data_IF_954578855875
#
_entry.id   IF_954578855875
#
_cell.length_a   1.000
_cell.length_b   1.000
_cell.length_c   1.000
_cell.angle_alpha   90.00
_cell.angle_beta   90.00
_cell.angle_gamma   90.00
#
_symmetry.space_group_name_H-M   'P 1'
#
loop_
_entity.id
_entity.type
_entity.pdbx_description
1 polymer ?
#
# COMPACT_ATOMS: atom_id res chain seq x y z
N UNK A 1 17.47 -7.61 -25.28
CA UNK A 1 16.17 -7.48 -24.60
C UNK A 1 15.42 -6.41 -24.17
N UNK A 2 14.21 -5.60 -24.63
CA UNK A 2 13.88 -4.26 -24.55
C UNK A 2 12.87 -4.91 -23.18
N UNK A 3 12.17 -3.81 -22.34
CA UNK A 3 11.23 -3.85 -21.53
C UNK A 3 10.12 -4.48 -22.48
N UNK A 4 9.99 -3.95 -23.22
CA UNK A 4 8.95 -3.99 -24.03
C UNK A 4 8.21 -5.73 -24.63
N UNK A 5 9.39 -6.50 -24.61
CA UNK A 5 9.07 -7.62 -24.91
C UNK A 5 8.78 -8.88 -23.87
N UNK A 6 9.19 -8.12 -22.79
CA UNK A 6 9.13 -8.83 -20.86
C UNK A 6 7.60 -8.33 -20.84
N UNK A 7 6.61 -7.55 -20.78
CA UNK A 7 5.34 -7.33 -21.15
C UNK A 7 4.44 -7.32 -22.50
N UNK A 8 5.16 -8.52 -23.13
CA UNK A 8 4.70 -8.77 -24.58
C UNK A 8 3.04 -9.02 -24.49
N UNK A 9 2.04 -8.61 -25.55
CA UNK A 9 0.83 -8.15 -26.06
C UNK A 9 0.61 -9.27 -25.39
N UNK A 10 -0.24 -10.02 -24.12
CA UNK A 10 -0.46 -11.11 -24.33
C UNK A 10 -2.51 -10.54 -24.95
N UNK A 11 -2.49 -11.94 -25.80
CA UNK A 11 -3.72 -11.88 -26.87
C UNK A 11 -4.31 -11.76 -26.21
N UNK A 12 -5.29 -11.00 -25.48
CA UNK A 12 -7.02 -10.69 -25.09
C UNK A 12 -8.04 -11.97 -25.55
N UNK A 13 -7.70 -12.93 -24.93
CA UNK A 13 -8.54 -13.39 -24.68
C UNK A 13 -10.31 -13.37 -24.14
N UNK A 14 -11.09 -12.78 -25.45
CA UNK A 14 -12.21 -11.67 -24.61
C UNK A 14 -13.26 -12.90 -24.12
N UNK A 15 -13.10 -13.52 -22.87
CA UNK A 15 -14.06 -13.62 -21.80
C UNK A 15 -15.29 -13.03 -22.18
N UNK A 16 -16.19 -13.05 -21.79
CA UNK A 16 -17.71 -12.50 -22.07
C UNK A 16 -17.52 -11.79 -20.83
N UNK A 17 -17.20 -12.29 -19.57
CA UNK A 17 -17.14 -11.76 -18.26
C UNK A 17 -15.81 -10.22 -18.00
N UNK A 18 -14.90 -10.47 -18.96
CA UNK A 18 -13.99 -9.39 -18.88
C UNK A 18 -14.75 -8.41 -19.92
N UNK A 19 -15.43 -8.84 -20.94
CA UNK A 19 -16.26 -7.61 -21.87
C UNK A 19 -17.90 -6.93 -21.12
N UNK A 20 -18.01 -7.97 -20.19
CA UNK A 20 -18.76 -6.98 -19.28
C UNK A 20 -18.45 -6.36 -18.19
N UNK A 21 -17.65 -6.98 -17.76
CA UNK A 21 -16.82 -6.26 -16.31
C UNK A 21 -15.85 -5.06 -17.37
N UNK A 22 -15.70 -5.04 -18.52
CA UNK A 22 -14.91 -3.57 -19.21
C UNK A 22 -16.31 -2.71 -19.01
N UNK A 23 -17.45 -2.83 -19.57
CA UNK A 23 -18.28 -2.04 -20.09
C UNK A 23 -18.47 -1.76 -18.32
N UNK A 24 -19.03 -2.31 -17.52
CA UNK A 24 -19.09 -2.09 -16.11
C UNK A 24 -18.09 -0.68 -15.69
N UNK A 25 -17.08 -0.67 -16.16
CA UNK A 25 -16.16 0.12 -15.71
C UNK A 25 -15.90 1.33 -16.12
N UNK A 26 -16.41 0.82 -17.37
CA UNK A 26 -17.07 2.45 -18.54
C UNK A 26 -17.82 2.89 -17.98
N UNK A 27 -18.95 2.76 -17.27
CA UNK A 27 -20.13 3.38 -16.84
C UNK A 27 -19.91 3.96 -15.46
N UNK A 28 -19.10 3.37 -14.72
CA UNK A 28 -18.79 3.22 -13.44
C UNK A 28 -17.64 4.04 -13.05
N UNK A 29 -16.56 4.85 -13.78
CA UNK A 29 -15.28 5.52 -13.75
C UNK A 29 -15.14 6.62 -14.40
N UNK A 30 -15.22 7.44 -13.62
CA UNK A 30 -14.74 9.07 -14.72
C UNK A 30 -13.77 9.00 -16.01
N UNK A 31 -14.68 9.81 -17.13
CA UNK A 31 -13.67 9.68 -18.47
C UNK A 31 -12.04 9.79 -18.33
N UNK A 32 -11.88 10.45 -17.15
CA UNK A 32 -10.57 10.76 -17.40
C UNK A 32 -9.42 9.69 -16.33
N UNK A 33 -10.43 8.41 -15.93
CA UNK A 33 -9.31 7.44 -15.83
C UNK A 33 -9.05 6.05 -16.95
N UNK A 34 -9.77 6.53 -18.09
CA UNK A 34 -9.42 5.76 -19.25
C UNK A 34 -8.33 4.92 -19.07
N UNK A 35 -7.19 5.22 -19.16
CA UNK A 35 -5.76 4.42 -18.46
C UNK A 35 -5.74 3.56 -17.41
N UNK A 36 -6.63 4.15 -16.39
CA UNK A 36 -6.30 3.05 -15.21
C UNK A 36 -7.63 2.54 -15.37
N UNK A 37 -9.01 1.89 -16.14
CA UNK A 37 -9.89 1.52 -16.26
C UNK A 37 -9.13 0.26 -16.81
N UNK A 38 -8.58 0.41 -18.04
CA UNK A 38 -7.74 -0.25 -19.18
C UNK A 38 -7.04 -1.02 -18.53
N UNK A 39 -6.16 -0.64 -17.20
CA UNK A 39 -5.37 -1.51 -16.76
C UNK A 39 -5.69 -2.37 -16.02
N UNK A 40 -7.15 -2.48 -15.08
CA UNK A 40 -7.74 -2.85 -14.02
C UNK A 40 -8.54 -4.10 -15.22
N UNK A 41 -8.55 -3.88 -16.23
CA UNK A 41 -9.03 -5.33 -17.29
C UNK A 41 -8.32 -6.23 -17.63
N UNK A 42 -6.79 -5.70 -18.42
CA UNK A 42 -5.38 -6.21 -18.48
C UNK A 42 -5.13 -6.74 -16.88
N UNK A 43 -5.25 -6.32 -16.15
CA UNK A 43 -4.40 -6.98 -14.82
C UNK A 43 -5.01 -8.09 -14.78
N UNK A 44 -6.86 -7.91 -14.67
CA UNK A 44 -7.12 -9.11 -14.36
C UNK A 44 -7.08 -10.45 -15.40
N UNK A 45 -7.17 -9.84 -16.67
CA UNK A 45 -7.08 -10.99 -17.58
C UNK A 45 -5.93 -11.98 -17.95
N UNK A 46 -4.58 -11.31 -17.20
CA UNK A 46 -3.30 -11.40 -16.89
C UNK A 46 -3.44 -12.56 -15.95
N UNK A 47 -4.41 -12.45 -14.81
CA UNK A 47 -4.11 -13.06 -13.80
C UNK A 47 -5.16 -14.27 -14.49
N UNK A 48 -6.36 -14.52 -14.77
CA UNK A 48 -7.20 -15.60 -15.17
C UNK A 48 -6.64 -16.04 -16.50
N UNK A 49 -5.65 -15.78 -17.28
CA UNK A 49 -5.10 -16.41 -18.61
C UNK A 49 -3.92 -17.31 -17.71
N UNK A 50 -3.50 -16.89 -16.68
CA UNK A 50 -2.25 -17.50 -16.17
C UNK A 50 -2.36 -18.70 -15.80
N UNK A 51 -4.09 -18.44 -15.06
CA UNK A 51 -4.49 -19.66 -14.45
C UNK A 51 -5.12 -20.80 -14.84
N UNK A 52 -5.45 -19.95 -16.22
CA UNK A 52 -6.57 -20.77 -16.67
C UNK A 52 -6.55 -20.69 -18.13
N UNK A 53 -5.43 -20.49 -18.83
CA UNK A 53 -5.51 -20.26 -20.24
C UNK A 53 -6.11 -20.57 -21.86
N UNK A 54 -7.32 -21.62 -21.02
CA UNK A 54 -8.31 -21.89 -22.45
C UNK A 54 -9.42 -21.49 -22.13
N UNK A 55 -9.61 -20.52 -21.30
CA UNK A 55 -11.27 -19.76 -20.76
C UNK A 55 -11.39 -18.86 -20.28
N UNK A 56 -9.97 -18.16 -19.73
CA UNK A 56 -10.28 -17.02 -18.39
C UNK A 56 -10.89 -17.29 -17.48
N UNK A 57 -11.92 -18.70 -17.42
CA UNK A 57 -12.93 -18.96 -16.55
C UNK A 57 -12.69 -18.24 -14.96
N UNK A 58 -13.05 -17.55 -14.37
CA UNK A 58 -13.07 -17.31 -12.79
C UNK A 58 -13.07 -17.87 -12.02
N UNK A 59 -13.80 -19.37 -12.44
CA UNK A 59 -13.96 -20.16 -11.30
C UNK A 59 -12.52 -20.68 -11.01
N UNK A 60 -11.76 -20.63 -11.67
CA UNK A 60 -10.09 -20.93 -11.25
C UNK A 60 -9.92 -20.42 -10.20
N UNK A 61 -10.64 -18.85 -9.56
CA UNK A 61 -10.14 -18.58 -8.11
C UNK A 61 -10.65 -18.99 -7.30
N UNK A 62 -11.66 -20.15 -7.64
CA UNK A 62 -11.94 -21.26 -6.21
C UNK A 62 -11.46 -21.55 -5.41
N UNK A 63 -10.12 -22.12 -6.42
CA UNK A 63 -8.94 -22.79 -5.86
C UNK A 63 -8.00 -22.09 -4.67
N UNK A 64 -8.31 -21.88 -4.01
CA UNK A 64 -6.82 -20.76 -3.27
C UNK A 64 -5.90 -21.00 -3.11
N UNK A 65 -5.52 -22.35 -2.91
CA UNK A 65 -4.23 -22.95 -2.95
C UNK A 65 -3.55 -22.17 -4.68
N UNK A 66 -4.20 -22.21 -5.68
CA UNK A 66 -3.50 -22.33 -6.89
C UNK A 66 -3.25 -20.37 -6.95
N UNK A 67 -4.50 -19.94 -6.23
CA UNK A 67 -3.42 -18.02 -6.19
C UNK A 67 -2.88 -18.01 -5.49
N UNK A 68 -2.28 -19.23 -4.35
CA UNK A 68 -1.33 -18.81 -3.99
C UNK A 68 -0.25 -19.27 -4.76
N UNK A 69 -0.16 -20.51 -5.08
CA UNK A 69 0.82 -20.90 -6.22
C UNK A 69 1.17 -19.67 -7.42
N UNK A 70 0.29 -19.17 -8.09
CA UNK A 70 0.34 -18.23 -9.02
C UNK A 70 0.88 -17.16 -8.86
N UNK A 71 0.97 -16.73 -7.51
CA UNK A 71 1.48 -15.19 -6.80
C UNK A 71 3.26 -15.44 -6.29
N UNK A 72 3.25 -17.13 -6.10
CA UNK A 72 4.53 -17.58 -5.58
C UNK A 72 5.79 -17.46 -7.00
N UNK A 73 4.38 -17.84 -7.36
CA UNK A 73 5.59 -18.44 -8.94
C UNK A 73 5.30 -16.98 -9.95
N UNK A 74 5.48 -16.62 -9.82
CA UNK A 74 5.51 -15.15 -10.31
C UNK A 74 6.99 -14.36 -10.20
N UNK A 75 7.76 -14.05 -11.23
CA UNK A 75 9.09 -13.79 -11.17
C UNK A 75 9.45 -13.06 -10.30
N UNK A 76 10.82 -12.99 -8.98
CA UNK A 76 11.18 -12.24 -8.79
C UNK A 76 11.70 -11.04 -8.72
N UNK A 77 12.05 -10.80 -9.92
CA UNK A 77 11.93 -9.62 -11.12
C UNK A 77 10.99 -8.57 -10.87
N UNK A 78 9.49 -9.61 -11.07
CA UNK A 78 8.57 -8.41 -10.73
C UNK A 78 8.42 -7.85 -9.34
N UNK A 79 8.46 -6.35 -9.57
CA UNK A 79 8.25 -5.44 -7.97
C UNK A 79 6.99 -5.90 -7.95
N UNK A 80 6.98 -6.01 -6.24
CA UNK A 80 5.92 -6.04 -5.55
C UNK A 80 4.85 -5.21 -5.64
N UNK A 81 4.81 -3.86 -6.03
CA UNK A 81 4.16 -3.42 -6.81
C UNK A 81 3.16 -3.54 -7.61
N UNK A 82 3.76 -4.38 -8.49
CA UNK A 82 2.99 -5.09 -9.77
C UNK A 82 2.08 -5.82 -9.14
N UNK A 83 3.02 -6.97 -7.82
CA UNK A 83 1.73 -8.30 -7.53
C UNK A 83 0.73 -7.27 -6.94
N UNK A 84 0.74 -6.38 -5.97
CA UNK A 84 -0.10 -5.53 -5.03
C UNK A 84 -1.06 -4.92 -6.48
N UNK A 85 -1.07 -4.35 -7.61
CA UNK A 85 -1.60 -3.76 -8.58
C UNK A 85 -2.56 -5.05 -8.90
N UNK A 86 -1.88 -6.65 -9.80
CA UNK A 86 -2.79 -7.30 -9.83
C UNK A 86 -4.32 -7.57 -9.17
N UNK A 87 -3.87 -7.41 -7.73
CA UNK A 87 -4.20 -7.92 -6.56
C UNK A 87 -5.34 -7.33 -6.42
N UNK A 88 -5.24 -5.78 -6.76
CA UNK A 88 -6.17 -4.93 -6.54
C UNK A 88 -7.11 -5.06 -7.39
N UNK A 89 -6.69 -4.91 -8.85
CA UNK A 89 -7.41 -5.14 -9.71
C UNK A 89 -8.42 -6.97 -9.54
N UNK A 90 -8.37 -7.68 -9.41
CA UNK A 90 -8.94 -8.92 -8.82
C UNK A 90 -9.88 -8.51 -7.42
N UNK A 91 -9.58 -8.14 -6.69
CA UNK A 91 -10.55 -7.55 -5.52
C UNK A 91 -11.45 -6.66 -6.27
N UNK A 92 -11.51 -6.05 -6.69
CA UNK A 92 -12.44 -4.84 -8.15
C UNK A 92 -13.30 -5.66 -8.53
N UNK A 93 -12.77 -6.35 -9.28
CA UNK A 93 -13.45 -7.71 -10.58
C UNK A 93 -14.36 -8.79 -9.59
N UNK A 94 -13.61 -8.95 -8.46
CA UNK A 94 -14.69 -10.13 -7.71
C UNK A 94 -15.93 -9.17 -6.77
N UNK A 95 -15.31 -8.06 -7.02
CA UNK A 95 -16.81 -7.05 -5.99
C UNK A 95 -17.80 -6.80 -7.14
N UNK A 96 -17.47 -6.48 -8.54
CA UNK A 96 -18.40 -6.51 -9.70
C UNK A 96 -18.94 -7.94 -9.66
N UNK A 97 -18.60 -9.31 -9.66
CA UNK A 97 -19.15 -10.28 -10.10
C UNK A 97 -20.14 -10.53 -8.90
N UNK A 98 -20.01 -9.83 -7.66
CA UNK A 98 -20.86 -9.97 -6.58
C UNK A 98 -22.26 -9.68 -6.47
N UNK A 99 -21.95 -7.83 -7.40
CA UNK A 99 -23.27 -7.09 -7.37
C UNK A 99 -23.86 -7.23 -8.85
N UNK A 100 -23.75 -7.93 -9.87
CA UNK A 100 -24.35 -8.79 -11.08
C UNK A 100 -25.09 -9.38 -10.62
N UNK A 101 -26.69 -9.34 -10.96
CA UNK A 101 -27.58 -10.77 -10.82
C UNK A 101 -27.05 -11.88 -12.14
N UNK A 102 -26.78 -11.34 -13.18
CA UNK A 102 -26.22 -12.56 -14.13
C UNK A 102 -25.14 -12.67 -13.80
N UNK A 103 -24.12 -12.37 -13.35
CA UNK A 103 -22.94 -13.23 -13.28
C UNK A 103 -22.86 -13.86 -11.71
N UNK A 104 -23.99 -13.67 -10.90
CA UNK A 104 -23.69 -14.43 -9.42
C UNK A 104 -25.09 -15.20 -10.22
N UNK A 105 -26.13 -15.67 -10.61
CA UNK A 105 -26.69 -16.63 -11.10
C UNK A 105 -25.66 -17.94 -12.17
N UNK A 106 -24.93 -16.99 -13.06
CA UNK A 106 -24.07 -18.18 -13.72
C UNK A 106 -22.57 -18.91 -13.03
N UNK A 107 -21.86 -17.92 -12.03
CA UNK A 107 -20.81 -18.32 -11.15
C UNK A 107 -21.30 -18.38 -9.66
N UNK A 108 -22.31 -19.12 -9.35
CA UNK A 108 -23.01 -19.50 -7.93
C UNK A 108 -21.39 -19.48 -7.04
N UNK A 109 -21.10 -20.76 -7.35
CA UNK A 109 -19.64 -21.26 -6.38
C UNK A 109 -18.38 -20.05 -6.54
N UNK A 110 -18.56 -19.79 -7.33
CA UNK A 110 -17.18 -18.80 -7.15
C UNK A 110 -17.88 -17.64 -5.70
N UNK A 111 -19.17 -17.21 -6.45
CA UNK A 111 -20.03 -15.89 -5.22
C UNK A 111 -19.91 -16.35 -3.92
N UNK A 112 -20.20 -17.88 -3.81
CA UNK A 112 -19.93 -18.55 -2.36
C UNK A 112 -18.62 -18.46 -1.79
N UNK A 113 -17.80 -18.32 -2.92
CA UNK A 113 -16.11 -18.34 -2.31
C UNK A 113 -15.51 -17.52 -2.11
N UNK A 114 -16.29 -16.26 -2.17
CA UNK A 114 -15.82 -14.65 -2.65
C UNK A 114 -15.42 -14.24 -1.06
N UNK A 115 -15.89 -14.60 -0.07
CA UNK A 115 -14.98 -14.27 0.74
C UNK A 115 -13.71 -14.95 1.24
N UNK A 116 -13.21 -16.27 1.17
CA UNK A 116 -12.19 -17.13 1.40
C UNK A 116 -11.20 -16.53 0.22
N UNK A 117 -11.38 -16.24 -0.79
CA UNK A 117 -10.76 -15.52 -2.40
C UNK A 117 -10.33 -14.15 -1.97
N UNK A 118 -11.31 -13.53 -1.30
CA UNK A 118 -10.82 -12.01 -0.71
C UNK A 118 -9.67 -11.50 0.20
N UNK A 119 -9.89 -12.97 1.07
CA UNK A 119 -8.93 -13.05 2.41
C UNK A 119 -8.09 -13.38 2.37
N UNK A 120 -7.66 -14.40 1.10
CA UNK A 120 -6.52 -14.80 0.91
C UNK A 120 -5.83 -13.76 -0.14
N UNK A 121 -6.37 -13.34 -0.68
CA UNK A 121 -5.68 -12.19 -1.63
C UNK A 121 -5.58 -10.78 -0.96
N UNK A 122 -6.05 -10.48 0.12
CA UNK A 122 -5.67 -10.05 1.26
C UNK A 122 -4.23 -10.32 2.01
N UNK A 123 -4.03 -11.54 2.42
CA UNK A 123 -3.25 -12.25 3.22
C UNK A 123 -1.97 -12.32 1.99
N UNK A 124 -1.94 -12.67 0.76
CA UNK A 124 -0.92 -12.18 -0.43
C UNK A 124 -0.66 -10.77 -0.13
N UNK A 125 -1.27 -9.91 -0.34
CA UNK A 125 -0.99 -8.34 -0.48
C UNK A 125 -0.12 -7.54 0.77
N UNK A 126 -0.36 -8.10 1.82
CA UNK A 126 -0.30 -7.91 2.82
C UNK A 126 1.46 -8.73 3.04
N UNK A 127 1.52 -9.74 2.63
CA UNK A 127 2.66 -10.17 2.43
C UNK A 127 4.03 -8.94 1.47
N UNK A 128 3.05 -9.11 0.70
CA UNK A 128 4.03 -8.50 -0.33
C UNK A 128 4.29 -6.66 -0.38
N UNK A 129 3.06 -5.66 0.33
CA UNK A 129 3.78 -4.72 0.98
C UNK A 129 4.69 -4.85 2.02
N UNK A 130 4.63 -5.72 3.07
CA UNK A 130 5.38 -6.05 4.33
C UNK A 130 6.89 -5.90 3.22
N UNK A 131 7.11 -6.82 2.35
CA UNK A 131 8.27 -7.10 1.43
C UNK A 131 8.64 -5.71 0.94
N UNK A 132 7.61 -5.25 0.41
CA UNK A 132 8.25 -3.84 -0.23
C UNK A 132 9.02 -2.60 0.59
N UNK A 133 7.84 -2.78 2.45
CA UNK A 133 8.46 -1.58 2.94
C UNK A 133 10.20 -1.95 3.72
N UNK A 134 9.96 -3.03 3.84
CA UNK A 134 11.59 -3.59 3.78
C UNK A 134 12.72 -3.04 3.11
N UNK A 135 12.67 -3.47 1.45
CA UNK A 135 13.22 -3.00 0.78
C UNK A 135 13.49 -1.33 0.64
N UNK A 136 12.21 -1.02 0.37
CA UNK A 136 13.04 0.49 0.53
C UNK A 136 13.27 0.43 1.87
N UNK A 137 13.47 0.50 3.38
CA UNK A 137 14.16 0.95 4.67
C UNK A 137 15.63 0.33 4.42
N UNK A 138 15.92 -1.18 3.93
CA UNK A 138 17.37 -1.70 3.27
C UNK A 138 18.02 -0.82 2.63
N UNK A 139 17.28 0.25 1.48
CA UNK A 139 17.52 0.79 -0.10
C UNK A 139 17.98 2.42 1.31
N UNK A 140 17.38 2.35 1.67
CA UNK A 140 17.11 3.88 2.61
C UNK A 140 18.60 3.85 3.37
N UNK A 141 18.96 2.65 4.52
CA UNK A 141 19.81 2.76 4.66
C UNK A 141 21.02 2.29 4.02
N UNK A 142 20.73 1.95 2.65
CA UNK A 142 22.59 1.73 1.82
C UNK A 142 22.37 3.27 1.58
N UNK A 143 21.55 4.25 0.89
CA UNK A 143 21.80 5.60 0.82
C UNK A 143 22.40 6.27 1.98
N UNK A 144 22.18 6.22 3.00
CA UNK A 144 22.91 6.69 4.42
C UNK A 144 24.00 6.24 4.14
N UNK A 145 24.58 5.13 4.39
CA UNK A 145 25.84 4.62 4.41
C UNK A 145 27.08 5.11 3.29
N UNK A 146 26.26 5.35 2.14
CA UNK A 146 27.24 6.41 0.85
C UNK A 146 27.09 8.16 1.43
N UNK A 147 26.45 8.63 1.99
CA UNK A 147 26.16 9.91 2.02
C UNK A 147 26.91 10.15 3.33
N UNK A 148 28.38 11.33 3.12
CA UNK A 148 28.55 11.20 3.89
C UNK A 148 28.03 11.56 5.43
N UNK A 149 28.30 11.00 6.94
CA UNK A 149 27.20 11.17 8.02
C UNK A 149 27.75 12.19 8.46
N UNK A 150 28.34 13.57 8.01
CA UNK A 150 28.59 15.24 8.56
C UNK A 150 27.10 15.87 8.16
N UNK A 151 26.43 15.54 7.53
CA UNK A 151 25.23 16.48 7.40
C UNK A 151 24.16 16.40 8.71
N UNK A 152 23.96 14.79 8.14
CA UNK A 152 22.64 14.59 9.23
C UNK A 152 23.36 14.76 11.19
N UNK A 153 24.99 14.50 11.03
CA UNK A 153 25.41 14.68 12.42
C UNK A 153 25.28 16.12 12.75
N UNK A 154 25.87 16.78 11.89
CA UNK A 154 25.52 18.38 12.31
C UNK A 154 24.11 18.79 12.35
N UNK A 155 22.94 18.29 11.76
CA UNK A 155 21.93 18.91 11.83
C UNK A 155 20.62 18.56 13.63
N UNK A 156 21.69 16.88 13.37
CA UNK A 156 21.53 16.37 15.14
C UNK A 156 22.06 17.35 16.18
N UNK A 157 23.23 17.43 15.93
CA UNK A 157 23.82 18.29 16.97
C UNK A 157 23.31 20.28 17.00
N UNK A 158 23.00 20.22 15.66
CA UNK A 158 22.52 21.92 15.84
C UNK A 158 20.59 21.39 16.61
N UNK A 159 20.24 20.41 15.97
CA UNK A 159 18.98 20.53 17.19
C UNK A 159 18.89 20.09 18.90
N UNK A 160 19.96 19.28 19.26
CA UNK A 160 20.38 19.22 20.06
C UNK A 160 21.11 20.46 21.02
N UNK A 161 22.09 21.44 20.21
CA UNK A 161 21.93 22.59 20.89
C UNK A 161 20.78 23.28 21.19
N UNK A 162 19.66 23.63 20.12
CA UNK A 162 19.08 24.47 20.23
C UNK A 162 18.16 24.44 21.74
N UNK A 163 17.80 22.71 21.45
CA UNK A 163 16.87 22.37 22.84
C UNK A 163 18.12 22.13 24.21
N UNK A 164 19.55 22.22 24.16
CA UNK A 164 20.42 22.78 25.44
C UNK A 164 20.11 24.54 25.79
N UNK A 165 19.89 25.25 24.93
CA UNK A 165 19.80 26.65 24.96
C UNK A 165 18.51 27.07 25.55
N UNK A 166 17.60 26.35 24.99
CA UNK A 166 16.03 26.44 25.67
C UNK A 166 15.95 26.25 27.03
N UNK A 167 16.75 24.63 27.67
CA UNK A 167 16.19 23.90 28.86
C UNK A 167 17.11 25.44 29.58
N UNK A 168 18.32 25.37 29.23
CA UNK A 168 19.03 26.55 29.91
C UNK A 168 18.41 27.71 30.65
N UNK A 169 17.38 28.78 29.44
CA UNK A 169 16.96 29.48 29.66
C UNK A 169 15.90 29.15 30.73
N UNK A 170 14.86 28.37 30.28
CA UNK A 170 14.20 27.67 31.18
C UNK A 170 14.25 27.56 32.87
N UNK A 171 15.68 26.75 33.28
CA UNK A 171 16.58 26.94 34.46
C UNK A 171 16.70 28.02 35.01
N UNK A 172 17.00 28.80 34.43
CA UNK A 172 17.42 30.45 34.74
C UNK A 172 16.06 31.23 34.98
N UNK A 173 14.93 31.44 34.10
CA UNK A 173 13.65 31.52 34.05
C UNK A 173 12.82 30.91 35.72
N UNK A 174 12.83 29.66 35.88
CA UNK A 174 12.35 29.32 36.89
C UNK A 174 12.87 29.89 38.36
N UNK A 175 14.38 29.97 38.47
CA UNK A 175 14.94 30.61 39.37
C UNK A 175 14.81 32.10 39.81
N UNK A 176 14.82 32.54 38.70
CA UNK A 176 14.17 34.10 39.00
C UNK A 176 12.88 33.84 39.60
N UNK A 177 11.66 33.44 38.85
CA UNK A 177 10.30 33.52 39.33
C UNK A 177 10.58 32.73 41.10
N UNK A 178 11.54 31.74 41.53
CA UNK A 178 11.47 31.55 42.59
C UNK A 178 11.71 32.37 43.87
N UNK A 179 12.84 33.00 42.96
CA UNK A 179 13.50 34.68 44.13
C UNK A 179 12.74 35.15 44.21
N UNK A 180 11.55 35.98 43.11
CA UNK A 180 10.56 36.74 42.93
C UNK A 180 9.10 36.11 44.01
N UNK A 181 9.07 34.99 43.99
CA UNK A 181 8.11 34.35 44.89
C UNK A 181 8.84 34.83 46.38
N UNK A 182 10.19 34.46 47.11
CA UNK A 182 10.47 34.90 48.33
C UNK A 182 10.41 35.94 48.98
N UNK A 183 10.86 37.14 47.85
CA UNK A 183 10.91 38.07 47.86
C UNK A 183 9.16 39.09 48.32
N UNK A 184 8.66 38.28 47.91
CA UNK A 184 6.85 38.59 47.95
C UNK A 184 6.67 38.13 49.05
N UNK A 185 6.68 36.78 49.74
CA UNK A 185 6.80 36.05 51.23
C UNK A 185 7.10 37.27 52.14
N UNK A 186 8.58 37.30 52.09
CA UNK A 186 9.15 37.99 52.82
C UNK A 186 8.39 39.57 52.94
N UNK A 187 8.03 40.26 51.94
CA UNK A 187 6.85 41.24 52.30
C UNK A 187 5.94 41.45 52.73
N UNK A 188 5.12 40.09 52.61
CA UNK A 188 4.18 40.10 53.35
C UNK A 188 4.14 39.47 54.83
N UNK A 189 5.07 38.92 54.88
CA UNK A 189 5.42 38.90 56.21
C UNK A 189 5.56 40.13 57.12
N UNK A 190 6.26 40.75 56.59
CA UNK A 190 6.57 41.79 57.59
C UNK A 190 5.35 42.87 57.23
N UNK A 191 4.43 42.84 56.80
CA UNK A 191 2.87 43.86 56.31
C UNK A 191 2.29 43.15 57.10
N UNK A 192 1.90 41.68 57.62
CA UNK A 192 0.80 41.09 58.66
C UNK A 192 1.88 41.18 60.21
N UNK A 193 3.04 41.14 60.03
CA UNK A 193 3.76 41.73 61.79
C UNK A 193 3.11 43.25 62.27
#
# INVERSE_FOLDING_TARGET
MSRLEYYGKFEMHESTILLNYEAHLKDTMAMSDTKYRDQQVANVNRVLFKMCPAFCNPECLIKTEAIKDYFHSLPSILADNTKINYIKSLLIFLSYCSQTSIVRIRYTKLIDSLPFIKDCLHCIRAGCAKRSTRIMAERRAAQFRGERTTYHITDILNSVNVLKKKYLKYREDKKIMHLKLKSLNTYFVALIS
#
